data_IF_741328710942
#
_entry.id   IF_741328710942
#
_cell.length_a   1.000
_cell.length_b   1.000
_cell.length_c   1.000
_cell.angle_alpha   90.00
_cell.angle_beta   90.00
_cell.angle_gamma   90.00
#
_symmetry.space_group_name_H-M   'P 1'
#
loop_
_entity.id
_entity.type
_entity.pdbx_description
1 polymer ?
#
# COMPACT_ATOMS: atom_id res chain seq x y z
N UNK A 1 32.81 6.91 21.10
CA UNK A 1 32.97 6.81 20.25
C UNK A 1 31.96 7.25 19.09
N UNK A 2 32.13 8.07 18.13
CA UNK A 2 31.16 8.86 17.31
C UNK A 2 30.78 7.29 16.28
N UNK A 3 29.31 7.30 16.83
CA UNK A 3 28.77 6.86 15.25
C UNK A 3 29.21 7.43 13.76
N UNK A 4 30.16 7.30 13.17
CA UNK A 4 29.80 8.16 11.76
C UNK A 4 28.86 7.11 10.99
N UNK A 5 27.52 7.70 10.81
CA UNK A 5 26.94 7.69 9.45
C UNK A 5 27.27 7.77 8.11
N UNK A 6 28.02 6.47 7.96
CA UNK A 6 28.64 6.63 6.51
C UNK A 6 27.44 7.03 5.59
N UNK A 7 26.98 8.55 5.51
CA UNK A 7 26.85 9.01 4.36
C UNK A 7 27.18 8.13 3.06
N UNK A 8 27.03 7.14 2.39
CA UNK A 8 26.59 6.05 1.38
C UNK A 8 25.57 7.20 0.61
N UNK A 9 26.27 7.25 -0.75
CA UNK A 9 25.87 8.62 -1.79
C UNK A 9 24.30 7.76 -2.40
N UNK A 10 23.49 8.53 -2.43
CA UNK A 10 22.06 8.38 -2.04
C UNK A 10 21.89 7.01 -3.27
N UNK A 11 22.12 5.98 -3.13
CA UNK A 11 21.70 4.92 -3.34
C UNK A 11 19.76 5.01 -3.64
N UNK A 12 19.42 4.76 -5.26
CA UNK A 12 17.87 4.49 -5.22
C UNK A 12 17.61 3.30 -5.06
N UNK A 13 18.62 1.84 -4.76
CA UNK A 13 18.33 0.62 -4.38
C UNK A 13 17.18 0.18 -3.78
N UNK A 14 17.15 0.98 -2.32
CA UNK A 14 16.62 0.98 -1.20
C UNK A 14 15.27 0.85 -2.17
N UNK A 15 14.94 2.23 -2.74
CA UNK A 15 13.98 3.00 -3.34
C UNK A 15 12.70 1.60 -4.16
N UNK A 16 13.86 1.27 -5.62
CA UNK A 16 13.46 0.50 -6.60
C UNK A 16 13.42 -0.81 -5.90
N UNK A 17 13.70 -1.56 -4.68
CA UNK A 17 13.43 -2.67 -3.40
C UNK A 17 12.04 -2.13 -3.25
N UNK A 18 11.53 -1.04 -2.86
CA UNK A 18 10.26 -0.66 -2.26
C UNK A 18 9.11 -0.70 -3.27
N UNK A 19 9.47 -0.43 -4.56
CA UNK A 19 8.38 -0.74 -5.62
C UNK A 19 7.83 -1.83 -6.08
N UNK A 20 9.38 -2.64 -6.28
CA UNK A 20 8.98 -3.96 -6.27
C UNK A 20 8.01 -5.19 -5.26
N UNK A 21 8.79 -4.55 -4.01
CA UNK A 21 7.25 -5.45 -3.11
C UNK A 21 6.20 -4.54 -3.48
N UNK A 22 5.48 -3.39 -3.54
CA UNK A 22 4.14 -3.08 -4.01
C UNK A 22 3.77 -3.32 -4.71
N UNK A 23 4.84 -3.39 -5.92
CA UNK A 23 4.13 -4.03 -7.32
C UNK A 23 3.67 -5.68 -6.98
N UNK A 24 4.27 -6.15 -6.17
CA UNK A 24 4.09 -7.82 -5.79
C UNK A 24 2.92 -7.79 -4.99
N UNK A 25 2.39 -7.36 -4.07
CA UNK A 25 0.92 -7.11 -3.23
C UNK A 25 0.12 -6.76 -3.76
N UNK A 26 0.43 -5.36 -4.94
CA UNK A 26 -0.86 -4.98 -5.92
C UNK A 26 -0.99 -6.43 -6.97
N UNK A 27 -0.36 -7.10 -7.09
CA UNK A 27 -0.76 -7.85 -8.16
C UNK A 27 -0.87 -8.96 -7.45
N UNK A 28 -1.08 -9.35 -5.86
CA UNK A 28 -1.42 -10.17 -5.40
C UNK A 28 -3.23 -10.11 -4.97
N UNK A 29 -3.34 -9.00 -4.75
CA UNK A 29 -4.77 -8.56 -4.45
C UNK A 29 -5.43 -8.57 -5.38
N UNK A 30 -4.84 -8.13 -6.79
CA UNK A 30 -5.92 -7.75 -8.38
C UNK A 30 -5.92 -9.48 -8.33
N UNK A 31 -5.00 -10.50 -8.41
CA UNK A 31 -5.50 -12.00 -8.63
C UNK A 31 -6.21 -12.43 -7.36
N UNK A 32 -6.44 -12.34 -6.97
CA UNK A 32 -7.34 -12.47 -5.39
C UNK A 32 -9.12 -12.00 -5.84
N UNK A 33 -8.87 -10.57 -6.57
CA UNK A 33 -9.75 -10.13 -7.03
C UNK A 33 -11.06 -10.64 -7.60
N UNK A 34 -10.06 -11.25 -9.13
CA UNK A 34 -10.42 -11.82 -10.26
C UNK A 34 -10.94 -12.94 -9.87
N UNK A 35 -9.61 -13.89 -9.09
CA UNK A 35 -10.12 -15.34 -8.41
C UNK A 35 -11.43 -15.53 -8.12
N UNK A 36 -11.55 -14.71 -7.03
CA UNK A 36 -12.55 -14.66 -6.39
C UNK A 36 -13.85 -13.86 -6.57
N UNK A 37 -13.64 -13.09 -7.68
CA UNK A 37 -14.96 -11.99 -8.24
C UNK A 37 -16.23 -11.49 -7.06
N UNK A 38 -15.22 -11.61 -5.85
CA UNK A 38 -15.97 -10.94 -4.51
C UNK A 38 -14.94 -10.15 -3.44
N UNK A 39 -15.34 -8.99 -3.07
CA UNK A 39 -14.67 -8.10 -1.90
C UNK A 39 -15.98 -7.91 -1.14
N UNK A 40 -15.67 -7.96 0.96
CA UNK A 40 -16.74 -8.05 1.44
C UNK A 40 -17.74 -8.48 0.97
N UNK A 41 -17.98 -9.80 0.37
CA UNK A 41 -19.47 -10.24 0.22
C UNK A 41 -20.40 -9.18 -1.14
N UNK A 42 -19.42 -8.44 -1.21
CA UNK A 42 -20.25 -7.69 -2.53
C UNK A 42 -19.62 -8.53 -3.83
N UNK A 43 -20.15 -8.22 -4.90
CA UNK A 43 -19.74 -8.82 -6.24
C UNK A 43 -19.32 -8.14 -7.08
N UNK A 44 -17.46 -8.60 -7.39
CA UNK A 44 -16.63 -7.49 -8.29
C UNK A 44 -16.69 -8.12 -9.97
N UNK A 45 -17.38 -7.24 -10.52
CA UNK A 45 -17.18 -7.74 -11.86
C UNK A 45 -15.66 -7.07 -12.51
N UNK A 46 -15.80 -5.79 -12.24
CA UNK A 46 -14.59 -5.23 -12.96
C UNK A 46 -14.42 -4.29 -11.64
N UNK A 47 -13.12 -3.95 -11.98
CA UNK A 47 -12.35 -3.05 -11.16
C UNK A 47 -11.12 -2.11 -11.45
N UNK A 48 -10.79 -0.95 -11.09
CA UNK A 48 -9.46 -0.76 -11.25
C UNK A 48 -7.96 -0.32 -10.28
N UNK A 49 -6.81 -0.87 -10.86
CA UNK A 49 -5.75 -0.48 -9.95
C UNK A 49 -5.10 0.49 -10.14
N UNK A 50 -5.35 1.27 -9.04
CA UNK A 50 -4.48 2.85 -9.05
C UNK A 50 -2.81 2.42 -8.44
N UNK A 51 -1.93 2.86 -8.78
CA UNK A 51 -0.54 2.92 -8.22
C UNK A 51 -0.29 4.06 -7.98
N UNK A 52 0.43 4.23 -7.21
CA UNK A 52 1.56 5.55 -6.37
C UNK A 52 0.27 7.17 -6.27
N UNK A 53 -1.19 6.56 -6.09
CA UNK A 53 -1.97 8.01 -6.31
C UNK A 53 -2.63 8.27 -5.24
N UNK A 54 -3.87 7.49 -4.74
CA UNK A 54 -4.23 7.92 -3.40
C UNK A 54 -3.84 7.62 -2.19
N UNK A 55 -2.91 6.06 -2.28
CA UNK A 55 -1.91 5.48 -1.53
C UNK A 55 -0.90 4.90 -2.11
N UNK A 56 0.03 4.16 -1.70
CA UNK A 56 1.12 3.58 -2.28
C UNK A 56 -0.03 2.83 -3.47
N UNK A 57 -0.54 1.77 -3.27
CA UNK A 57 -1.62 1.56 -4.52
C UNK A 57 -3.32 1.45 -3.53
N UNK A 58 -4.02 1.19 -4.28
CA UNK A 58 -5.64 1.48 -4.06
C UNK A 58 -6.40 0.75 -5.34
N UNK A 59 -7.09 0.18 -4.84
CA UNK A 59 -8.26 -0.45 -5.90
C UNK A 59 -9.84 -0.04 -5.62
N UNK A 60 -9.94 0.33 -6.63
CA UNK A 60 -11.19 1.28 -7.35
C UNK A 60 -12.36 0.21 -7.69
N UNK A 61 -13.57 0.32 -7.42
CA UNK A 61 -14.71 -0.45 -7.92
C UNK A 61 -16.38 0.74 -7.97
N UNK A 62 -16.52 1.12 -9.50
CA UNK A 62 -17.68 2.39 -9.67
C UNK A 62 -17.23 3.59 -9.42
N UNK A 63 -15.65 3.52 -9.48
CA UNK A 63 -15.28 5.22 -9.70
C UNK A 63 -14.84 5.55 -7.69
N UNK A 64 -15.03 4.46 -6.84
CA UNK A 64 -15.36 4.47 -5.56
C UNK A 64 -14.22 3.74 -4.44
N UNK A 65 -13.22 3.95 -3.66
CA UNK A 65 -12.50 3.14 -3.22
C UNK A 65 -12.59 2.41 -2.56
N UNK A 66 -12.29 0.98 -2.57
CA UNK A 66 -12.88 -0.39 -1.87
C UNK A 66 -11.39 -0.63 -1.20
N UNK A 67 -10.67 -0.46 -1.22
CA UNK A 67 -9.60 -0.38 -0.55
C UNK A 67 -8.08 0.63 -0.96
N UNK A 68 -7.80 0.98 0.22
CA UNK A 68 -6.69 1.33 0.57
C UNK A 68 -4.82 0.36 0.79
N UNK A 69 -3.83 0.57 0.90
CA UNK A 69 -3.08 -0.02 0.61
C UNK A 69 -1.44 0.74 0.67
N UNK A 70 -1.16 0.87 2.05
CA UNK A 70 0.25 1.38 2.49
C UNK A 70 1.13 0.07 2.48
N UNK A 71 2.31 0.54 1.68
CA UNK A 71 3.43 -0.67 1.85
C UNK A 71 4.57 -0.68 1.98
N UNK A 72 5.44 -0.78 3.16
CA UNK A 72 7.09 -0.58 3.55
C UNK A 72 7.62 -2.09 3.68
N UNK A 73 8.14 -2.05 2.58
CA UNK A 73 9.48 -2.84 2.42
C UNK A 73 10.60 -3.10 3.55
N UNK A 74 10.72 -2.06 4.20
CA UNK A 74 11.54 -1.88 5.22
C UNK A 74 11.72 -3.09 6.66
N UNK A 75 12.60 -3.50 7.10
CA UNK A 75 13.24 -4.63 7.89
C UNK A 75 12.90 -4.01 9.52
N UNK A 76 11.96 -2.77 9.37
CA UNK A 76 11.75 -2.88 11.44
C UNK A 76 10.40 -3.57 12.19
N UNK A 77 11.71 -4.36 12.54
CA UNK A 77 10.82 -4.99 13.89
C UNK A 77 9.38 -4.36 14.65
N UNK A 78 9.72 -3.47 14.79
CA UNK A 78 9.16 -2.11 15.70
C UNK A 78 7.83 -1.08 14.97
N UNK A 79 6.81 -1.69 15.73
CA UNK A 79 5.23 -1.06 14.98
C UNK A 79 5.77 0.54 14.99
N UNK A 80 6.92 1.09 16.56
CA UNK A 80 6.81 2.53 16.62
C UNK A 80 7.55 3.29 15.06
N UNK A 81 8.64 2.34 14.46
CA UNK A 81 8.95 3.18 13.53
C UNK A 81 7.92 3.57 11.90
N UNK A 82 6.75 3.08 12.15
CA UNK A 82 5.99 2.91 10.97
C UNK A 82 4.90 4.15 11.42
N UNK A 83 4.65 4.56 12.41
CA UNK A 83 4.10 5.59 13.44
C UNK A 83 3.43 6.91 12.24
N UNK A 84 4.75 7.32 11.27
CA UNK A 84 4.36 8.33 10.16
C UNK A 84 3.50 7.86 9.16
N UNK A 85 3.99 6.66 8.63
CA UNK A 85 3.29 6.16 7.23
C UNK A 85 1.39 5.30 7.83
N UNK A 86 2.04 5.06 9.38
CA UNK A 86 0.59 4.78 9.66
C UNK A 86 -0.33 5.98 9.73
N UNK A 87 -0.01 6.87 10.00
CA UNK A 87 -0.70 8.39 10.14
C UNK A 87 -1.27 8.75 8.67
N UNK A 88 -0.46 8.67 8.01
CA UNK A 88 -0.24 8.89 6.58
C UNK A 88 -1.50 8.05 5.68
N UNK A 89 -1.59 6.80 6.05
CA UNK A 89 -2.56 5.92 5.45
C UNK A 89 -3.98 6.19 6.24
N UNK A 90 -4.24 6.67 7.26
CA UNK A 90 -5.01 6.97 8.02
C UNK A 90 -5.86 8.47 7.37
N UNK A 91 -5.15 9.53 7.00
CA UNK A 91 -5.40 10.66 6.74
C UNK A 91 -6.04 10.88 4.92
N UNK A 92 -5.95 9.29 4.39
CA UNK A 92 -6.27 9.08 2.91
C UNK A 92 -7.96 9.38 3.41
N UNK A 93 -8.54 9.97 2.37
CA UNK A 93 -10.14 10.54 2.07
C UNK A 93 -10.75 10.85 0.75
N UNK A 94 -9.96 10.50 0.35
CA UNK A 94 -10.28 10.78 -1.47
C UNK A 94 -11.23 9.57 -1.91
N UNK A 95 -11.76 9.67 -2.38
CA UNK A 95 -12.95 8.45 -2.69
C UNK A 95 -13.64 7.56 -2.29
N UNK A 96 -12.60 7.37 -0.18
CA UNK A 96 -13.01 7.10 0.37
C UNK A 96 -14.36 6.86 1.07
N UNK A 97 -15.43 5.91 2.01
CA UNK A 97 -16.56 5.95 2.56
C UNK A 97 -16.20 4.95 4.33
N UNK A 98 -17.43 4.78 4.57
CA UNK A 98 -17.09 4.02 5.67
C UNK A 98 -17.06 2.03 5.41
N UNK A 99 -17.00 1.92 4.50
CA UNK A 99 -17.16 0.95 4.31
C UNK A 99 -15.38 0.18 3.37
N UNK A 100 -14.62 1.71 3.36
CA UNK A 100 -13.11 1.28 2.53
C UNK A 100 -12.43 0.66 3.53
N UNK A 101 -11.55 -0.72 3.28
CA UNK A 101 -10.83 -1.53 4.11
C UNK A 101 -8.97 -0.93 3.74
N UNK A 102 -8.70 -0.53 4.72
CA UNK A 102 -6.85 -0.24 5.34
C UNK A 102 -5.88 -1.08 5.37
N UNK A 103 -5.07 -0.78 4.43
CA UNK A 103 -4.15 -2.48 4.13
C UNK A 103 -3.04 -1.53 4.90
N UNK A 104 -1.83 -2.34 5.75
CA UNK A 104 -0.86 -1.83 6.14
C UNK A 104 0.10 -3.08 6.21
N UNK A 105 1.27 -2.84 5.27
CA UNK A 105 1.64 -3.94 4.64
C UNK A 105 3.42 -3.43 5.28
N UNK A 106 3.77 -4.67 5.53
CA UNK A 106 5.38 -4.55 6.40
C UNK A 106 5.98 -5.94 6.45
#
# INVERSE_FOLDING_TARGET
>A
MSNIEETLPGSAISSWGGFVYQGKVALYHCLKLLTEKSFQQRIIDDFELQLDSTDDFAIYCDGKVISTHQVKAKLSQYRSEYVKAIYKAACIATDCDEDTIRYFHV
#
